data_IF_730689366826
#
_entry.id   IF_730689366826
#
_cell.length_a   1.000
_cell.length_b   1.000
_cell.length_c   1.000
_cell.angle_alpha   90.00
_cell.angle_beta   90.00
_cell.angle_gamma   90.00
#
_symmetry.space_group_name_H-M   'P 1'
#
loop_
_entity.id
_entity.type
_entity.pdbx_description
1 polymer ?
#
# COMPACT_ATOMS: atom_id res chain seq x y z
N UNK A 1 -35.37 74.89 -2.48
CA UNK A 1 -35.48 73.93 -3.51
C UNK A 1 -34.08 73.07 -3.11
N UNK A 2 -34.03 71.95 -2.93
CA UNK A 2 -33.00 70.56 -3.29
C UNK A 2 -31.26 70.88 -2.34
N UNK A 3 -31.59 69.67 -1.83
CA UNK A 3 -30.58 69.17 -1.23
C UNK A 3 -29.46 68.49 -1.94
N UNK A 4 -28.28 68.72 -2.21
CA UNK A 4 -27.57 67.70 -2.65
C UNK A 4 -26.18 67.10 -1.35
N UNK A 5 -26.15 65.36 -1.01
CA UNK A 5 -25.29 65.24 -0.15
C UNK A 5 -23.84 64.59 -0.78
N UNK A 6 -23.15 65.08 0.51
CA UNK A 6 -21.95 63.90 0.10
C UNK A 6 -21.22 62.86 0.81
N UNK A 7 -21.78 61.53 0.77
CA UNK A 7 -21.46 60.57 1.40
C UNK A 7 -19.76 60.47 1.10
N UNK A 8 -19.04 60.25 2.14
CA UNK A 8 -18.24 59.74 2.33
C UNK A 8 -17.71 58.54 2.42
N UNK A 9 -17.62 58.04 1.46
CA UNK A 9 -17.23 56.20 1.81
C UNK A 9 -16.26 55.65 2.34
N UNK A 10 -16.24 55.47 3.41
CA UNK A 10 -14.87 54.57 4.50
C UNK A 10 -15.01 53.47 3.74
N UNK A 11 -13.77 52.62 2.93
CA UNK A 11 -13.55 51.55 2.48
C UNK A 11 -12.87 50.73 3.65
N UNK A 12 -13.56 50.10 4.43
CA UNK A 12 -12.86 49.14 5.30
C UNK A 12 -11.95 48.02 4.39
N UNK A 13 -11.02 48.17 4.29
CA UNK A 13 -10.39 46.76 4.32
C UNK A 13 -10.54 45.68 5.16
N UNK A 14 -11.36 45.07 4.91
CA UNK A 14 -10.95 43.76 5.63
C UNK A 14 -9.82 42.72 4.91
N UNK A 15 -8.49 43.16 5.10
CA UNK A 15 -7.71 42.34 5.43
C UNK A 15 -8.45 40.58 5.30
N UNK A 16 -8.74 39.99 4.98
CA UNK A 16 -9.14 38.66 5.33
C UNK A 16 -7.72 37.74 5.89
N UNK A 17 -7.93 37.64 7.12
CA UNK A 17 -7.06 36.65 7.67
C UNK A 17 -7.84 35.32 6.92
N UNK A 18 -6.68 34.96 6.11
CA UNK A 18 -6.58 33.61 5.99
C UNK A 18 -5.99 32.39 7.26
N UNK A 19 -6.89 32.43 7.58
CA UNK A 19 -6.70 31.68 8.76
C UNK A 19 -5.94 30.62 8.71
N UNK A 20 -4.52 30.66 8.71
CA UNK A 20 -3.80 28.96 8.17
C UNK A 20 -4.26 27.91 9.51
N UNK A 21 -4.98 27.49 8.55
CA UNK A 21 -5.70 26.17 8.85
C UNK A 21 -4.27 25.18 9.31
N UNK A 22 -4.20 25.00 10.58
CA UNK A 22 -3.25 24.00 11.34
C UNK A 22 -2.94 22.68 10.06
N UNK A 23 -2.47 22.53 9.05
CA UNK A 23 -2.20 21.75 8.25
C UNK A 23 -2.21 20.33 8.74
N UNK A 24 -3.28 19.44 9.23
CA UNK A 24 -2.83 18.06 9.62
C UNK A 24 -1.45 17.55 8.98
N UNK A 25 -0.51 17.49 9.70
CA UNK A 25 0.42 16.17 9.87
C UNK A 25 0.02 14.88 10.14
N UNK A 26 0.42 14.04 9.73
CA UNK A 26 0.19 12.42 9.60
C UNK A 26 1.36 11.84 10.19
N UNK A 27 1.82 11.32 10.98
CA UNK A 27 2.81 9.97 11.58
C UNK A 27 2.30 8.73 11.25
N UNK A 28 2.31 8.20 10.05
CA UNK A 28 1.83 7.46 9.74
C UNK A 28 2.76 5.99 9.84
N UNK A 29 2.64 4.75 11.13
CA UNK A 29 3.44 3.50 11.42
C UNK A 29 2.21 2.84 11.28
N UNK A 30 2.95 1.29 11.42
CA UNK A 30 2.15 0.00 11.85
C UNK A 30 1.64 0.67 13.35
N UNK A 31 0.70 0.72 14.15
CA UNK A 31 0.13 0.60 15.23
C UNK A 31 -1.07 -0.34 15.72
N UNK A 32 -0.43 -1.94 15.28
CA UNK A 32 -1.27 -2.91 15.28
C UNK A 32 -1.07 -3.62 16.97
N UNK A 33 -1.38 -4.53 17.59
CA UNK A 33 -1.77 -4.97 18.54
C UNK A 33 -1.58 -6.22 18.28
N UNK A 34 -1.49 -7.24 19.46
CA UNK A 34 -0.66 -8.33 19.78
C UNK A 34 -2.13 -9.11 19.12
N UNK A 35 -2.36 -10.21 18.73
CA UNK A 35 -3.49 -10.66 18.39
C UNK A 35 -4.49 -10.40 17.77
N UNK A 36 -4.40 -8.95 17.11
CA UNK A 36 -5.13 -8.19 15.87
C UNK A 36 -4.98 -8.79 14.82
N UNK A 37 -5.51 -9.12 14.48
CA UNK A 37 -6.00 -9.84 12.70
C UNK A 37 -6.86 -8.77 11.70
N UNK A 38 -6.89 -9.14 10.21
CA UNK A 38 -7.98 -8.40 9.46
C UNK A 38 -7.37 -9.28 8.17
N UNK A 39 -8.42 -9.40 7.50
CA UNK A 39 -8.62 -9.98 6.38
C UNK A 39 -9.22 -9.22 5.37
N UNK A 40 -8.17 -9.47 3.94
CA UNK A 40 -8.41 -8.87 2.85
C UNK A 40 -8.68 -9.66 1.48
N UNK A 41 -9.86 -9.32 0.80
CA UNK A 41 -9.90 -10.03 -0.22
C UNK A 41 -9.18 -9.55 -1.77
N UNK A 42 -8.54 -10.39 -2.24
CA UNK A 42 -7.57 -10.42 -3.02
C UNK A 42 -7.56 -10.99 -4.63
N UNK A 43 -7.37 -10.06 -5.53
CA UNK A 43 -7.87 -10.55 -6.95
C UNK A 43 -6.86 -9.99 -7.77
N UNK A 44 -6.18 -10.80 -8.86
CA UNK A 44 -5.14 -10.35 -9.83
C UNK A 44 -5.89 -10.60 -11.03
N UNK A 45 -5.54 -9.74 -12.14
CA UNK A 45 -6.13 -10.07 -13.48
C UNK A 45 -4.13 -9.85 -14.29
N UNK A 46 -4.10 -11.16 -15.00
CA UNK A 46 -2.62 -10.97 -15.83
C UNK A 46 -2.79 -11.40 -17.53
N UNK A 47 -2.36 -10.72 -17.93
CA UNK A 47 -2.35 -10.92 -19.47
C UNK A 47 -0.73 -11.86 -19.72
N UNK A 48 -1.22 -13.12 -19.95
CA UNK A 48 -0.20 -14.06 -20.54
C UNK A 48 -0.55 -14.68 -22.01
N UNK A 49 0.37 -13.94 -22.46
CA UNK A 49 0.80 -13.75 -24.32
C UNK A 49 -0.75 -13.72 -25.22
N UNK A 50 -1.48 -12.71 -24.46
CA UNK A 50 -3.01 -12.93 -24.83
C UNK A 50 -4.09 -13.52 -23.95
N UNK A 51 -3.87 -14.75 -23.07
CA UNK A 51 -4.76 -15.35 -22.43
C UNK A 51 -5.21 -14.87 -21.31
N UNK A 52 -6.00 -14.52 -20.90
CA UNK A 52 -6.40 -13.50 -19.21
C UNK A 52 -6.22 -14.87 -18.50
N UNK A 53 -5.38 -14.33 -16.87
CA UNK A 53 -5.24 -15.58 -16.46
C UNK A 53 -6.29 -14.66 -14.83
N UNK A 54 -6.64 -14.99 -14.65
CA UNK A 54 -7.58 -14.45 -13.36
C UNK A 54 -7.30 -15.12 -11.72
N UNK A 55 -6.52 -14.22 -10.67
CA UNK A 55 -6.69 -14.92 -9.73
C UNK A 55 -7.22 -14.52 -8.34
N UNK A 56 -8.09 -14.89 -7.93
CA UNK A 56 -8.73 -14.70 -6.26
C UNK A 56 -8.02 -15.13 -5.59
N UNK A 57 -7.94 -14.63 -4.30
CA UNK A 57 -7.82 -15.22 -3.31
C UNK A 57 -7.96 -14.53 -1.55
N UNK A 58 -8.40 -15.05 -0.70
CA UNK A 58 -8.72 -14.48 0.94
C UNK A 58 -7.16 -14.32 1.72
N UNK A 59 -6.56 -13.20 1.95
CA UNK A 59 -5.44 -13.29 3.04
C UNK A 59 -6.24 -12.58 4.23
N UNK A 60 -5.29 -13.41 5.10
CA UNK A 60 -5.51 -13.56 6.46
C UNK A 60 -4.23 -12.38 7.29
N UNK A 61 -4.06 -11.91 7.81
CA UNK A 61 -2.97 -11.18 8.70
C UNK A 61 -2.86 -11.09 9.69
N UNK A 62 -2.62 -11.78 10.96
CA UNK A 62 -2.34 -11.52 12.35
C UNK A 62 -1.09 -11.15 12.83
N UNK A 63 -1.42 -9.86 13.93
CA UNK A 63 -0.20 -10.11 14.81
C UNK A 63 0.05 -10.61 15.79
N UNK A 64 1.59 -11.40 15.69
CA UNK A 64 2.13 -12.69 16.56
C UNK A 64 2.38 -11.75 17.58
N UNK A 65 3.25 -10.63 17.85
CA UNK A 65 3.76 -10.02 18.64
C UNK A 65 4.05 -8.93 18.16
N UNK A 66 4.50 -7.45 19.07
CA UNK A 66 4.95 -6.19 18.88
C UNK A 66 6.31 -6.15 19.74
N UNK A 67 7.26 -6.26 19.66
CA UNK A 67 8.35 -5.68 20.71
C UNK A 67 9.63 -5.09 19.94
N UNK A 68 10.02 -4.34 20.99
CA UNK A 68 11.11 -3.68 20.63
C UNK A 68 11.50 -2.80 19.13
N UNK A 69 10.27 -2.07 18.59
CA UNK A 69 9.59 -1.63 17.17
C UNK A 69 10.00 -2.85 16.17
N UNK A 70 9.66 -3.60 16.63
CA UNK A 70 9.33 -5.15 15.46
C UNK A 70 8.01 -5.30 15.68
N UNK A 71 7.42 -6.08 14.36
CA UNK A 71 6.14 -6.41 14.31
C UNK A 71 6.37 -7.72 13.85
N UNK A 72 5.66 -8.87 14.63
CA UNK A 72 5.61 -9.98 13.52
C UNK A 72 4.63 -10.46 12.75
N UNK A 73 4.47 -10.50 11.98
CA UNK A 73 2.86 -10.90 11.17
C UNK A 73 2.98 -12.16 10.61
N UNK A 74 1.64 -12.84 10.90
CA UNK A 74 1.49 -14.42 10.51
C UNK A 74 0.48 -13.98 9.22
N UNK A 75 0.92 -14.23 8.10
CA UNK A 75 0.22 -14.05 6.89
C UNK A 75 -0.22 -15.77 6.40
N UNK A 76 -1.32 -15.64 6.11
CA UNK A 76 -2.35 -16.92 5.53
C UNK A 76 -3.04 -16.59 4.20
N UNK A 77 -2.98 -17.20 3.16
CA UNK A 77 -3.49 -17.38 1.97
C UNK A 77 -4.51 -18.62 1.83
N UNK A 78 -5.76 -18.21 1.71
CA UNK A 78 -6.57 -19.08 1.49
C UNK A 78 -7.22 -18.80 0.44
N UNK A 79 -8.30 -19.97 -0.06
CA UNK A 79 -9.00 -20.07 -0.73
C UNK A 79 -8.61 -19.50 -2.64
N UNK A 80 -7.31 -19.50 -2.79
CA UNK A 80 -6.73 -19.29 -3.98
C UNK A 80 -7.26 -20.04 -5.15
N UNK A 81 -7.62 -19.31 -6.11
CA UNK A 81 -8.20 -19.84 -7.42
C UNK A 81 -7.69 -19.08 -8.38
N UNK A 82 -7.01 -19.84 -9.27
CA UNK A 82 -6.68 -19.49 -10.97
C UNK A 82 -7.46 -19.74 -12.06
N UNK A 83 -8.12 -18.98 -12.79
CA UNK A 83 -8.61 -19.10 -13.82
C UNK A 83 -7.70 -18.58 -14.87
N UNK A 84 -7.62 -19.55 -16.02
CA UNK A 84 -6.90 -19.74 -16.82
C UNK A 84 -8.10 -19.39 -18.17
N UNK A 85 -8.14 -18.19 -19.20
CA UNK A 85 -9.03 -18.32 -20.38
C UNK A 85 -10.62 -18.18 -19.66
N UNK A 86 -10.84 -17.82 -18.60
CA UNK A 86 -12.31 -17.52 -18.20
C UNK A 86 -13.13 -19.04 -18.33
N UNK A 87 -13.00 -20.08 -18.05
CA UNK A 87 -13.48 -20.54 -17.56
C UNK A 87 -12.70 -21.89 -17.18
N UNK A 88 -11.43 -22.07 -16.83
CA UNK A 88 -10.62 -23.00 -16.45
C UNK A 88 -10.14 -22.94 -14.95
N UNK A 89 -10.66 -23.39 -13.94
CA UNK A 89 -10.19 -22.77 -12.92
C UNK A 89 -9.62 -23.68 -11.93
N UNK A 90 -8.42 -23.32 -11.35
CA UNK A 90 -7.45 -24.48 -10.42
C UNK A 90 -7.87 -23.90 -9.11
N UNK A 91 -8.10 -24.70 -7.86
CA UNK A 91 -7.65 -24.53 -6.64
C UNK A 91 -6.12 -24.88 -6.18
N UNK A 92 -5.44 -23.86 -5.48
CA UNK A 92 -4.14 -23.76 -5.10
C UNK A 92 -4.36 -24.20 -3.52
N UNK A 93 -3.58 -24.98 -2.76
CA UNK A 93 -3.62 -25.44 -1.33
C UNK A 93 -3.62 -23.83 -0.65
N UNK A 94 -3.98 -23.85 0.63
CA UNK A 94 -3.52 -22.82 1.74
C UNK A 94 -1.89 -22.86 1.80
N UNK A 95 -1.61 -21.63 2.02
CA UNK A 95 -0.32 -21.41 2.48
C UNK A 95 -0.16 -20.56 3.58
N UNK A 96 0.82 -20.31 4.46
CA UNK A 96 1.08 -19.42 5.33
C UNK A 96 2.87 -18.90 5.25
N UNK A 97 2.98 -17.95 5.88
CA UNK A 97 4.53 -17.31 6.34
C UNK A 97 4.20 -16.26 7.36
N UNK A 98 5.46 -16.62 7.73
CA UNK A 98 5.83 -15.11 8.82
C UNK A 98 6.46 -14.37 8.67
N UNK A 99 6.38 -13.07 8.17
CA UNK A 99 7.09 -11.64 8.15
C UNK A 99 7.70 -10.80 9.59
N UNK A 100 8.70 -10.63 9.59
CA UNK A 100 9.27 -9.26 11.18
C UNK A 100 9.81 -8.86 10.09
N UNK A 101 9.25 -6.99 10.51
CA UNK A 101 9.23 -5.77 9.91
C UNK A 101 9.14 -4.43 10.95
N UNK A 102 9.94 -3.55 10.92
CA UNK A 102 9.88 -2.70 11.83
C UNK A 102 8.70 -1.60 11.45
N UNK A 103 8.40 -1.06 12.83
CA UNK A 103 6.90 -0.47 13.17
C UNK A 103 6.31 0.79 11.56
N UNK A 104 7.99 0.95 10.86
CA UNK A 104 7.92 1.57 9.18
C UNK A 104 7.63 0.84 8.05
N UNK A 105 7.59 -0.72 8.06
CA UNK A 105 7.85 -1.62 7.21
C UNK A 105 8.57 -2.20 6.52
N UNK A 106 9.61 -2.10 7.11
CA UNK A 106 11.13 -2.64 6.34
C UNK A 106 10.98 -3.49 7.30
N UNK A 107 11.09 -4.80 6.36
CA UNK A 107 11.28 -6.69 6.21
C UNK A 107 12.89 -6.56 6.96
N UNK A 108 12.48 -6.97 7.79
CA UNK A 108 14.02 -7.59 8.68
C UNK A 108 14.09 -9.74 8.39
N UNK A 109 12.83 -9.79 8.52
CA UNK A 109 13.27 -11.75 8.39
C UNK A 109 11.78 -12.38 7.34
N UNK A 110 11.91 -13.36 6.45
CA UNK A 110 10.52 -14.01 6.32
C UNK A 110 10.91 -15.54 6.53
N UNK A 111 9.90 -16.59 7.25
CA UNK A 111 10.11 -17.76 7.02
C UNK A 111 8.65 -18.05 6.94
N UNK A 112 8.64 -19.67 6.30
CA UNK A 112 7.66 -20.61 5.84
C UNK A 112 7.15 -20.29 4.46
N UNK A 113 6.44 -20.90 4.05
CA UNK A 113 6.40 -21.33 2.52
C UNK A 113 4.97 -20.49 1.87
N UNK A 114 5.39 -19.35 1.14
CA UNK A 114 4.19 -19.07 0.03
C UNK A 114 4.28 -19.82 -1.04
N UNK A 115 3.44 -19.35 -2.28
CA UNK A 115 3.36 -19.66 -3.44
C UNK A 115 4.42 -18.63 -4.23
N UNK A 116 5.31 -19.19 -4.63
CA UNK A 116 6.07 -18.33 -5.46
C UNK A 116 7.51 -18.62 -5.92
N UNK A 117 8.49 -20.07 -4.89
CA UNK A 117 9.84 -20.41 -5.06
C UNK A 117 10.57 -19.49 -5.16
N UNK A 118 10.93 -19.06 -3.70
CA UNK A 118 12.45 -18.21 -3.49
C UNK A 118 12.31 -17.50 -4.06
N UNK A 119 11.00 -16.24 -4.37
CA UNK A 119 11.13 -14.73 -4.72
C UNK A 119 10.27 -14.10 -3.70
N UNK A 120 9.60 -14.97 -2.25
CA UNK A 120 8.57 -13.98 -2.17
C UNK A 120 8.89 -13.14 -0.99
N UNK A 121 10.24 -13.36 -0.34
CA UNK A 121 10.45 -11.94 0.34
C UNK A 121 10.87 -10.80 -0.57
N UNK A 122 10.96 -10.82 -2.20
CA UNK A 122 11.24 -10.11 -2.85
C UNK A 122 9.69 -9.29 -3.70
N UNK A 123 8.81 -10.40 -3.82
CA UNK A 123 7.44 -10.20 -4.31
C UNK A 123 6.71 -9.29 -3.06
N UNK A 124 7.31 -9.96 -1.63
CA UNK A 124 6.10 -9.12 -0.48
C UNK A 124 6.73 -7.77 -0.52
N UNK A 125 8.26 -7.72 -0.29
CA UNK A 125 8.53 -6.34 -0.78
C UNK A 125 8.49 -5.21 -1.54
N UNK A 126 8.35 -5.38 -2.98
CA UNK A 126 7.48 -4.85 -4.28
C UNK A 126 6.33 -4.69 -3.72
N UNK A 127 5.51 -5.43 -3.32
CA UNK A 127 4.17 -4.70 -3.05
C UNK A 127 3.66 -4.95 -1.69
N UNK A 128 4.70 -3.91 -0.97
CA UNK A 128 4.51 -3.15 0.23
C UNK A 128 4.29 -1.88 0.42
N UNK A 129 3.68 -1.44 1.48
CA UNK A 129 3.95 0.08 1.95
C UNK A 129 4.81 -0.01 2.78
N UNK A 130 5.30 1.40 2.44
CA UNK A 130 6.47 1.55 3.26
C UNK A 130 5.96 2.64 3.48
N UNK A 131 6.20 3.12 5.04
CA UNK A 131 5.72 4.23 5.85
C UNK A 131 6.39 5.35 5.66
N UNK A 132 6.34 6.80 5.85
CA UNK A 132 7.83 7.87 5.66
C UNK A 132 7.98 7.75 7.07
N UNK A 133 9.43 8.21 7.13
CA UNK A 133 9.99 8.61 8.31
C UNK A 133 9.65 9.82 9.40
N UNK A 134 9.13 11.28 8.12
CA UNK A 134 8.54 12.00 8.90
C UNK A 134 6.89 12.28 8.83
N UNK A 135 6.10 12.61 9.25
CA UNK A 135 5.25 12.73 9.67
C UNK A 135 4.54 13.71 7.86
N UNK A 136 3.27 13.42 7.27
CA UNK A 136 3.46 13.51 6.32
C UNK A 136 1.78 14.91 5.92
N UNK A 137 1.99 15.34 5.01
CA UNK A 137 0.62 15.94 4.79
C UNK A 137 -0.39 15.71 3.36
N UNK A 138 -1.25 16.11 3.45
CA UNK A 138 -2.00 15.69 2.37
C UNK A 138 -1.42 16.48 1.16
N UNK A 139 -1.78 16.52 -0.17
CA UNK A 139 -1.00 16.90 -1.18
C UNK A 139 0.89 16.41 -1.06
N UNK A 140 1.24 16.41 -0.10
CA UNK A 140 2.47 15.98 -0.26
C UNK A 140 3.57 15.11 -1.18
N UNK A 141 4.48 14.94 -1.77
CA UNK A 141 5.17 13.95 -2.36
C UNK A 141 6.37 13.96 -2.08
N UNK A 142 6.79 12.52 -1.73
CA UNK A 142 8.42 12.64 -1.63
C UNK A 142 8.93 11.22 -2.08
N UNK A 143 10.10 10.90 -1.91
CA UNK A 143 10.63 9.57 -2.54
C UNK A 143 12.01 9.70 -1.75
N UNK A 144 12.17 7.79 -1.71
CA UNK A 144 12.82 7.53 -0.67
C UNK A 144 13.01 5.84 -1.30
N UNK A 145 14.37 5.39 -1.10
CA UNK A 145 15.14 4.48 -1.35
C UNK A 145 15.06 2.92 -0.59
N UNK A 146 14.88 2.12 -0.51
CA UNK A 146 14.74 0.70 0.33
C UNK A 146 16.27 -0.07 -0.67
N UNK A 147 17.17 -0.01 0.42
CA UNK A 147 18.18 -0.75 0.34
C UNK A 147 18.44 -2.31 0.06
N UNK A 148 19.23 -2.30 -0.89
CA UNK A 148 18.94 -3.54 -1.12
C UNK A 148 19.07 -4.85 0.01
N UNK A 149 19.19 -6.01 0.00
CA UNK A 149 19.81 -6.93 1.16
C UNK A 149 19.53 -8.64 0.70
N UNK A 150 20.72 -8.65 0.47
CA UNK A 150 21.48 -10.29 -0.44
C UNK A 150 20.77 -10.94 0.82
N UNK A 151 20.64 -11.23 2.04
CA UNK A 151 20.26 -12.10 2.81
C UNK A 151 18.81 -12.67 3.00
N UNK A 152 17.87 -11.82 2.34
CA UNK A 152 16.32 -11.69 1.74
C UNK A 152 16.20 -12.15 0.42
N UNK A 153 17.26 -11.65 -0.16
CA UNK A 153 17.06 -11.95 -1.77
C UNK A 153 16.70 -10.42 -2.59
N UNK A 154 16.50 -9.37 -0.99
CA UNK A 154 15.94 -8.20 -1.85
C UNK A 154 16.84 -7.48 -2.96
N UNK A 155 16.37 -6.70 -3.91
CA UNK A 155 16.79 -6.12 -4.41
C UNK A 155 16.25 -4.30 -3.97
N UNK A 156 17.19 -3.36 -4.39
CA UNK A 156 17.36 -2.19 -4.37
C UNK A 156 15.36 -1.56 -4.98
N UNK A 157 15.10 -0.84 -4.27
CA UNK A 157 13.44 -0.44 -4.40
C UNK A 157 13.60 1.43 -3.94
N UNK A 158 13.37 1.57 -5.83
CA UNK A 158 13.07 3.23 -5.37
C UNK A 158 11.56 3.31 -5.31
N UNK A 159 10.82 4.21 -4.32
CA UNK A 159 10.06 4.68 -3.99
C UNK A 159 9.54 5.79 -4.16
N UNK A 160 8.74 6.52 -4.41
CA UNK A 160 7.99 7.44 -4.57
C UNK A 160 6.34 7.55 -4.15
N UNK A 161 5.85 8.88 -3.55
CA UNK A 161 4.89 8.70 -2.92
C UNK A 161 4.21 9.85 -3.42
N UNK A 162 2.73 10.11 -3.30
CA UNK A 162 1.72 10.96 -3.10
C UNK A 162 0.75 10.95 -1.97
N UNK A 163 0.99 11.95 -0.85
CA UNK A 163 -0.62 11.86 -0.32
C UNK A 163 -1.78 12.61 -0.85
N UNK A 164 -2.75 11.88 -1.82
CA UNK A 164 -3.58 12.49 -2.17
C UNK A 164 -5.13 12.97 -1.84
N UNK A 165 -5.24 12.47 -0.52
CA UNK A 165 -6.36 12.75 0.39
C UNK A 165 -6.68 12.42 1.66
N UNK A 166 -7.66 12.53 2.19
CA UNK A 166 -7.67 11.99 3.45
C UNK A 166 -8.96 12.20 3.59
N UNK A 167 -10.30 10.56 3.76
CA UNK A 167 -11.46 10.66 3.46
C UNK A 167 -11.19 9.38 4.69
N UNK A 168 -13.27 9.11 5.16
CA UNK A 168 -13.83 7.83 5.34
C UNK A 168 -13.60 7.09 4.03
N UNK A 169 -12.95 5.82 4.29
CA UNK A 169 -13.22 4.46 4.14
C UNK A 169 -13.43 3.43 4.03
N UNK A 170 -15.01 2.80 4.21
CA UNK A 170 -15.77 2.13 5.24
C UNK A 170 -15.58 2.28 6.59
N UNK A 171 -15.99 3.18 7.27
CA UNK A 171 -16.17 3.75 8.49
C UNK A 171 -14.77 3.77 8.91
N UNK A 172 -13.50 3.82 8.14
CA UNK A 172 -11.93 3.95 8.82
C UNK A 172 -11.86 5.97 7.76
N UNK A 173 -11.05 6.30 8.87
CA UNK A 173 -9.98 7.34 8.36
C UNK A 173 -8.59 6.90 7.85
N UNK A 174 -8.43 7.48 6.85
CA UNK A 174 -7.58 6.74 5.23
C UNK A 174 -7.45 7.80 5.03
N UNK A 175 -5.92 7.59 4.72
CA UNK A 175 -4.92 8.70 4.07
C UNK A 175 -4.83 7.84 2.57
N UNK A 176 -4.71 8.57 1.15
CA UNK A 176 -5.48 7.78 -0.16
C UNK A 176 -3.35 8.12 -0.27
N UNK A 177 -2.42 7.36 -1.08
CA UNK A 177 -1.60 7.77 -1.51
C UNK A 177 -1.36 7.13 -2.82
N UNK A 178 -0.91 7.93 -4.16
CA UNK A 178 -0.64 7.42 -5.27
C UNK A 178 0.83 7.27 -5.06
N UNK A 179 1.28 5.79 -5.44
CA UNK A 179 2.56 5.20 -5.54
C UNK A 179 3.49 4.78 -7.05
N UNK A 180 4.51 5.19 -6.64
CA UNK A 180 5.44 4.65 -7.81
C UNK A 180 6.16 3.72 -7.56
N UNK A 181 6.59 2.38 -7.52
CA UNK A 181 7.76 1.61 -6.91
C UNK A 181 8.48 1.07 -8.20
N UNK A 182 9.67 1.13 -8.20
CA UNK A 182 10.60 -0.03 -9.01
C UNK A 182 11.92 -0.34 -8.93
N UNK A 183 12.18 -1.48 -8.65
CA UNK A 183 13.43 -2.00 -8.46
C UNK A 183 14.43 -1.34 -9.33
N UNK A 184 15.66 -2.40 -8.84
CA UNK A 184 16.69 -1.45 -10.04
C UNK A 184 17.34 -2.87 -10.61
N UNK A 185 18.00 -2.22 -11.61
CA UNK A 185 18.66 -4.24 -12.21
C UNK A 185 18.19 -4.41 -13.49
N UNK A 186 18.41 -5.77 -13.95
CA UNK A 186 17.89 -6.61 -15.31
C UNK A 186 16.62 -6.76 -15.56
N UNK A 187 16.28 -7.11 -14.46
CA UNK A 187 14.49 -7.28 -14.82
C UNK A 187 13.86 -6.84 -13.57
N UNK A 188 13.81 -5.78 -13.53
CA UNK A 188 12.81 -4.53 -12.49
C UNK A 188 11.19 -5.06 -12.00
N UNK A 189 10.93 -5.16 -11.08
CA UNK A 189 9.53 -5.31 -10.62
C UNK A 189 9.35 -3.84 -10.70
N UNK A 190 8.34 -3.65 -11.01
CA UNK A 190 7.77 -2.10 -10.78
C UNK A 190 5.95 -2.24 -10.69
N UNK A 191 5.45 -1.60 -9.64
CA UNK A 191 4.16 -1.14 -9.32
C UNK A 191 4.00 0.23 -9.37
N UNK A 192 3.07 0.27 -9.89
CA UNK A 192 1.92 1.69 -9.84
C UNK A 192 0.79 1.38 -9.71
N UNK A 193 -0.20 2.80 -8.58
CA UNK A 193 -1.17 2.33 -8.60
C UNK A 193 -1.79 3.77 -7.14
N UNK A 194 -2.43 2.69 -6.74
CA UNK A 194 -3.14 3.68 -4.95
C UNK A 194 -3.23 2.52 -3.53
N UNK A 195 -2.57 3.02 -3.03
CA UNK A 195 -3.29 2.63 -1.28
C UNK A 195 -3.99 3.63 -0.69
N UNK A 196 -4.98 2.90 0.19
CA UNK A 196 -5.60 3.56 1.12
C UNK A 196 -5.35 2.85 2.33
N UNK A 197 -4.93 3.96 3.50
CA UNK A 197 -4.24 3.32 4.61
C UNK A 197 -4.86 4.02 5.81
N UNK A 198 -5.44 2.67 6.48
CA UNK A 198 -6.36 3.63 7.78
C UNK A 198 -5.22 4.30 9.01
N UNK A 199 -4.96 5.45 9.43
CA UNK A 199 -4.50 6.31 9.61
C UNK A 199 -3.87 6.00 11.30
N UNK A 200 -5.00 5.38 12.14
CA UNK A 200 -5.11 4.73 13.00
C UNK A 200 -3.92 3.63 13.33
N UNK A 201 -3.90 2.55 11.99
CA UNK A 201 -3.14 1.15 12.70
C UNK A 201 -2.09 1.19 11.01
N UNK A 202 -1.70 1.70 10.15
CA UNK A 202 -1.37 1.47 9.15
C UNK A 202 -1.31 0.23 8.27
N UNK A 203 -2.83 -0.36 8.62
CA UNK A 203 -3.52 -1.18 7.47
C UNK A 203 -4.60 -0.42 6.44
N UNK A 204 -3.43 -1.32 5.28
CA UNK A 204 -4.12 -1.09 4.16
C UNK A 204 -5.58 -1.12 3.41
N UNK A 205 -6.66 -0.44 4.02
CA UNK A 205 -8.33 -0.64 3.56
C UNK A 205 -8.26 -0.85 2.42
N UNK A 206 -7.64 -0.99 1.68
CA UNK A 206 -7.51 -0.77 -0.20
C UNK A 206 -6.18 -0.50 -0.41
N UNK A 207 -5.88 -1.19 -2.47
CA UNK A 207 -5.06 -1.27 -3.02
C UNK A 207 -5.46 -1.97 -4.20
N UNK A 208 -5.00 -0.81 -5.01
CA UNK A 208 -5.40 -1.46 -6.93
C UNK A 208 -3.73 -0.69 -7.57
N UNK A 209 -3.44 -1.73 -8.52
CA UNK A 209 -1.76 -1.72 -8.65
C UNK A 209 -1.75 -2.23 -10.18
N UNK A 210 -1.12 -1.33 -10.72
CA UNK A 210 -0.11 -2.18 -12.19
C UNK A 210 0.89 -2.88 -12.03
N UNK A 211 1.39 -3.76 -11.88
CA UNK A 211 2.10 -4.25 -12.25
C UNK A 211 3.44 -5.12 -13.02
N UNK A 212 4.53 -4.73 -13.51
CA UNK A 212 5.36 -5.76 -14.25
C UNK A 212 6.67 -6.23 -14.29
N UNK A 213 7.19 -7.70 -15.13
CA UNK A 213 8.25 -8.14 -15.09
C UNK A 213 7.77 -8.70 -13.20
N UNK A 214 6.88 -9.24 -12.94
CA UNK A 214 6.78 -9.47 -11.57
C UNK A 214 7.53 -11.47 -11.94
N UNK A 215 7.99 -12.44 -11.38
CA UNK A 215 8.80 -13.55 -11.79
C UNK A 215 7.85 -14.34 -10.96
N UNK A 216 7.48 -15.70 -11.99
CA UNK A 216 6.63 -16.65 -11.63
C UNK A 216 7.25 -17.72 -12.06
N UNK A 217 7.59 -18.88 -11.61
CA UNK A 217 8.07 -19.92 -12.26
C UNK A 217 8.73 -19.65 -13.33
N UNK A 218 10.11 -18.79 -13.46
CA UNK A 218 10.59 -18.52 -14.73
C UNK A 218 9.98 -17.80 -15.69
N UNK A 219 8.80 -17.41 -15.67
CA UNK A 219 8.45 -16.25 -16.64
C UNK A 219 8.16 -15.06 -15.78
N UNK A 220 8.09 -13.74 -16.40
CA UNK A 220 7.90 -12.70 -16.40
C UNK A 220 6.50 -12.05 -16.46
N UNK A 221 5.67 -11.87 -15.78
CA UNK A 221 3.94 -10.90 -15.34
C UNK A 221 4.03 -10.21 -15.45
N UNK A 222 2.94 -9.49 -16.21
CA UNK A 222 2.41 -8.40 -16.57
C UNK A 222 1.02 -8.39 -15.96
N UNK A 223 0.19 -7.09 -15.15
CA UNK A 223 -1.12 -7.19 -14.87
C UNK A 223 -1.25 -6.12 -13.59
N UNK A 224 -2.90 -6.11 -13.17
CA UNK A 224 -3.09 -5.52 -12.62
C UNK A 224 -3.49 -6.23 -11.24
N UNK A 225 -3.40 -5.88 -9.71
CA UNK A 225 -3.14 -6.38 -8.53
C UNK A 225 -4.78 -5.57 -7.29
N UNK A 226 -5.58 -5.78 -6.90
CA UNK A 226 -6.32 -5.17 -5.73
C UNK A 226 -6.51 -6.24 -4.67
N UNK A 227 -6.42 -5.36 -3.76
CA UNK A 227 -6.86 -6.15 -2.62
C UNK A 227 -8.14 -5.04 -1.71
N UNK A 228 -9.12 -5.66 -0.93
CA UNK A 228 -9.49 -5.10 -0.16
C UNK A 228 -9.65 -5.42 1.46
N UNK A 229 -9.76 -4.34 2.06
CA UNK A 229 -10.23 -5.29 3.22
C UNK A 229 -11.89 -5.23 3.78
N UNK A 230 -12.27 -6.73 4.00
CA UNK A 230 -13.60 -6.96 4.39
C UNK A 230 -13.71 -7.42 5.85
N UNK A 231 -12.72 -7.65 7.04
CA UNK A 231 -12.96 -8.27 8.22
C UNK A 231 -11.98 -7.48 9.38
#
# INVERSE_FOLDING_TARGET
>A
MLKRALVLAAIAAAMGAVAATKEDTFDLKWNLKEGQSYKQKVSANIDFQGTPIDVTATAITTCKSVKDGMITLLSQTKDLVIDIGGGQTMEQPDTESTAVQTERGRLVKVTGESFGGGDEARLGNAFSFFFPDKPVKVGETYEFTIPADEKLGLVELKCKYQVVERKDMKGKDVLVFKVDQMETGASPISISGTFAVEIKTGISVFSDFTFKNMPQQGMLLDGKWKAELVE
#
